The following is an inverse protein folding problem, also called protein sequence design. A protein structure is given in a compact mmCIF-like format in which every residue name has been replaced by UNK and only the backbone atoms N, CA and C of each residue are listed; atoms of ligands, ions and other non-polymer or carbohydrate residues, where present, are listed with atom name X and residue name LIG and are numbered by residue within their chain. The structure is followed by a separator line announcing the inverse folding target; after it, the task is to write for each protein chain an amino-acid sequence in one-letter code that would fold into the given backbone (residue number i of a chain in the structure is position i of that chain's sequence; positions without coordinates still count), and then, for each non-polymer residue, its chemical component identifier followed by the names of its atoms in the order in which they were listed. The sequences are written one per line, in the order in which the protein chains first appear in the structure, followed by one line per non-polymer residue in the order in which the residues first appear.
data_IF_837921568678
#
_entry.id   IF_837921568678
#
_cell.length_a   1.000
_cell.length_b   1.000
_cell.length_c   1.000
_cell.angle_alpha   90.00
_cell.angle_beta   90.00
_cell.angle_gamma   90.00
#
_symmetry.space_group_name_H-M   'P 1'
#
loop_
_entity.id
_entity.type
_entity.pdbx_description
1 polymer ?
#
# COMPACT_ATOMS: atom_id res chain seq x y z
N UNK A 1 15.93 -2.87 9.37
CA UNK A 1 14.35 -2.50 9.70
C UNK A 1 13.93 -4.14 8.70
N UNK A 2 13.15 -4.96 8.72
CA UNK A 2 12.83 -5.77 8.08
C UNK A 2 12.01 -4.93 6.94
N UNK A 3 12.55 -5.18 5.72
CA UNK A 3 11.56 -4.49 4.27
C UNK A 3 10.67 -5.51 3.62
N UNK A 4 11.01 -6.60 4.30
CA UNK A 4 10.44 -7.93 2.90
C UNK A 4 9.38 -9.04 3.88
N UNK A 5 8.23 -9.33 3.05
CA UNK A 5 7.35 -9.55 4.43
C UNK A 5 8.19 -10.89 5.39
N UNK A 6 7.50 -10.78 6.55
CA UNK A 6 7.62 -11.17 7.75
C UNK A 6 6.47 -11.65 8.53
N UNK A 7 5.43 -11.80 7.50
CA UNK A 7 4.44 -12.46 8.51
C UNK A 7 3.69 -13.36 7.86
N UNK A 8 3.02 -14.69 8.07
CA UNK A 8 2.60 -15.53 8.15
C UNK A 8 1.60 -15.64 6.91
N UNK A 9 0.70 -14.96 7.04
CA UNK A 9 -0.54 -14.18 5.59
C UNK A 9 -0.19 -13.55 4.36
N UNK A 10 1.11 -13.49 4.35
CA UNK A 10 0.95 -12.15 3.65
C UNK A 10 0.47 -11.17 2.67
N UNK A 11 -0.26 -12.05 1.78
CA UNK A 11 -1.20 -12.57 0.85
C UNK A 11 -2.69 -12.46 0.91
N UNK A 12 -2.62 -12.88 2.08
CA UNK A 12 -4.19 -12.44 3.14
C UNK A 12 -4.43 -11.37 3.34
N UNK A 13 -2.97 -10.90 4.00
CA UNK A 13 -3.34 -9.37 4.27
C UNK A 13 -3.36 -8.47 2.69
N UNK A 14 -2.84 -8.63 1.79
CA UNK A 14 -2.97 -7.95 0.55
C UNK A 14 -4.13 -7.61 -0.10
N UNK A 15 -4.77 -9.19 0.05
CA UNK A 15 -6.11 -9.00 -0.71
C UNK A 15 -7.15 -8.34 0.29
N UNK A 16 -7.01 -8.54 1.61
CA UNK A 16 -7.64 -7.49 2.23
C UNK A 16 -7.42 -5.85 2.39
N UNK A 17 -6.31 -5.45 1.53
CA UNK A 17 -6.27 -4.11 1.41
C UNK A 17 -6.37 -4.10 0.33
N UNK A 18 -6.27 -5.12 -0.79
CA UNK A 18 -6.84 -4.56 -2.58
C UNK A 18 -8.53 -4.09 -2.08
N UNK A 19 -9.27 -5.03 -1.41
CA UNK A 19 -10.30 -4.35 -1.20
C UNK A 19 -10.78 -4.00 -0.21
N UNK A 20 -10.07 -3.33 0.40
CA UNK A 20 -10.43 -1.92 1.54
C UNK A 20 -10.45 -0.59 0.06
N UNK A 21 -9.61 -0.71 -0.90
CA UNK A 21 -9.30 0.19 -1.96
C UNK A 21 -10.04 -0.24 -3.07
N UNK A 22 -11.02 -1.17 -2.93
CA UNK A 22 -11.97 -1.33 -4.26
C UNK A 22 -13.01 -0.12 -4.42
N UNK A 23 -13.05 0.17 -5.60
CA UNK A 23 -14.10 1.42 -5.81
C UNK A 23 -13.97 3.21 -5.29
N UNK A 24 -12.57 2.77 -4.21
CA UNK A 24 -12.06 3.94 -3.74
C UNK A 24 -11.70 4.66 -5.03
N UNK A 25 -12.00 6.69 -4.90
CA UNK A 25 -11.07 7.40 -5.67
C UNK A 25 -9.53 7.79 -5.39
N UNK A 26 -8.92 7.80 -5.77
CA UNK A 26 -7.37 7.76 -5.51
C UNK A 26 -7.30 8.95 -4.19
N UNK A 27 -7.87 10.23 -4.29
CA UNK A 27 -7.67 10.75 -2.97
C UNK A 27 -8.50 9.83 -1.79
N UNK A 28 -9.61 9.22 -1.84
CA UNK A 28 -10.02 8.53 -0.63
C UNK A 28 -9.70 7.15 -0.49
N UNK A 29 -8.44 6.48 -1.10
CA UNK A 29 -7.12 5.93 -1.21
C UNK A 29 -6.46 5.95 -0.15
N UNK A 30 -5.87 7.30 -0.72
CA UNK A 30 -5.01 7.80 -0.03
C UNK A 30 -5.45 8.29 1.47
N UNK A 31 -6.15 8.88 1.50
CA UNK A 31 -6.90 9.03 3.28
C UNK A 31 -6.89 7.70 3.84
N UNK A 32 -6.87 6.56 3.01
CA UNK A 32 -7.47 4.86 3.23
C UNK A 32 -6.13 4.88 3.97
N UNK A 33 -5.07 5.19 3.42
CA UNK A 33 -3.64 5.15 3.82
C UNK A 33 -3.09 5.03 4.59
N UNK A 34 -3.30 6.95 4.80
CA UNK A 34 -2.97 7.80 5.89
C UNK A 34 -3.62 7.18 7.50
N UNK A 35 -5.09 6.98 7.06
CA UNK A 35 -5.79 6.38 8.47
C UNK A 35 -5.49 5.02 9.00
N UNK A 36 -5.21 4.20 8.14
CA UNK A 36 -4.36 2.74 8.42
C UNK A 36 -2.98 2.49 8.73
N UNK A 37 -1.81 3.71 8.44
CA UNK A 37 -0.69 4.02 8.97
C UNK A 37 -0.80 4.58 10.45
N UNK A 38 -2.20 5.52 10.55
CA UNK A 38 -1.83 5.90 11.86
C UNK A 38 -2.60 4.89 13.27
N UNK A 39 -3.33 3.72 12.52
CA UNK A 39 -3.78 2.81 13.62
C UNK A 39 -2.79 1.68 13.81
N UNK A 40 -1.70 1.49 12.76
CA UNK A 40 -0.60 0.87 12.64
C UNK A 40 0.11 1.49 13.70
N UNK A 41 0.56 2.61 13.58
CA UNK A 41 1.35 3.46 14.70
C UNK A 41 1.44 3.73 16.48
N UNK A 42 -0.22 3.78 16.60
CA UNK A 42 -0.98 3.41 17.59
C UNK A 42 -0.74 1.91 18.18
N UNK A 43 -1.00 1.30 17.53
CA UNK A 43 -0.41 -0.72 17.77
C UNK A 43 0.65 -0.91 18.15
N UNK A 44 1.70 -0.27 17.52
CA UNK A 44 3.48 -0.29 17.28
C UNK A 44 3.75 0.38 18.87
N UNK A 45 3.10 1.38 19.52
CA UNK A 45 3.55 2.09 20.71
C UNK A 45 4.56 2.71 20.84
N UNK A 46 5.77 2.72 19.94
CA UNK A 46 7.28 2.67 20.14
C UNK A 46 7.78 3.60 19.19
N UNK A 47 7.92 5.04 19.32
CA UNK A 47 8.22 5.69 18.20
C UNK A 47 10.24 5.68 18.10
N UNK A 48 10.46 5.25 18.51
CA UNK A 48 11.81 5.09 17.51
C UNK A 48 11.56 3.75 16.75
N UNK A 49 11.08 2.68 16.67
CA UNK A 49 10.66 2.13 15.96
C UNK A 49 10.10 3.08 14.74
N UNK A 50 8.97 3.88 15.05
CA UNK A 50 8.43 4.61 13.92
C UNK A 50 8.98 5.28 13.08
N UNK A 51 10.01 5.88 13.49
CA UNK A 51 11.13 6.85 13.23
C UNK A 51 12.12 6.03 12.12
N UNK A 52 12.46 4.94 12.47
CA UNK A 52 12.95 3.79 11.54
C UNK A 52 12.07 3.56 10.65
N UNK A 53 11.04 3.29 10.79
CA UNK A 53 10.22 2.85 9.19
C UNK A 53 9.84 3.88 8.72
N UNK A 54 10.35 5.20 9.02
CA UNK A 54 9.70 6.27 7.86
C UNK A 54 11.30 6.17 7.45
N UNK A 55 12.15 6.40 8.23
CA UNK A 55 13.69 6.17 7.67
C UNK A 55 13.85 5.40 6.55
N UNK A 56 13.10 3.92 6.78
CA UNK A 56 13.15 3.01 5.94
C UNK A 56 12.27 3.34 5.14
N UNK A 57 11.33 3.55 4.71
CA UNK A 57 10.33 3.99 3.55
C UNK A 57 11.02 5.06 2.75
N UNK A 58 11.97 6.26 3.16
CA UNK A 58 11.99 7.31 2.24
C UNK A 58 13.65 6.78 1.54
N UNK A 59 14.28 5.68 1.98
CA UNK A 59 15.58 4.88 1.33
C UNK A 59 15.35 4.34 -0.06
N UNK A 60 13.60 3.71 -0.13
CA UNK A 60 12.98 3.10 -0.94
C UNK A 60 12.80 4.22 -2.13
N UNK A 61 13.57 3.61 -3.31
CA UNK A 61 12.90 4.82 -4.16
C UNK A 61 11.53 5.04 -5.11
N UNK A 62 10.60 5.71 -4.81
CA UNK A 62 9.17 5.48 -5.12
C UNK A 62 9.13 4.09 -6.31
N UNK A 63 8.04 3.77 -6.15
CA UNK A 63 7.47 2.43 -7.04
C UNK A 63 6.97 3.18 -8.65
N UNK A 64 7.89 3.05 -9.84
CA UNK A 64 7.34 2.99 -10.85
C UNK A 64 6.14 2.76 -10.89
N UNK A 65 5.00 3.91 -10.89
CA UNK A 65 3.66 3.87 -11.09
C UNK A 65 3.46 2.34 -11.13
N UNK A 66 2.48 2.06 -11.14
CA UNK A 66 1.41 0.63 -11.30
C UNK A 66 1.01 0.91 -12.50
N UNK A 67 1.35 -0.42 -13.55
CA UNK A 67 1.15 -0.46 -14.70
C UNK A 67 -0.13 -0.28 -15.10
N UNK A 68 -0.28 1.09 -15.67
CA UNK A 68 -1.47 1.34 -16.58
C UNK A 68 -2.80 0.29 -16.54
N UNK A 69 -3.29 -0.08 -16.26
CA UNK A 69 -4.38 -1.30 -16.66
C UNK A 69 -5.28 -0.22 -17.37
N UNK A 70 -4.94 -0.29 -18.86
CA UNK A 70 -5.88 0.28 -20.14
C UNK A 70 -6.24 -0.06 -20.28
N UNK A 71 -7.97 0.86 -19.54
CA UNK A 71 -9.19 0.21 -20.40
C UNK A 71 -9.92 0.16 -21.39
N UNK A 72 -10.22 -0.82 -21.77
CA UNK A 72 -10.05 -1.63 -23.42
C UNK A 72 -10.66 -0.71 -24.53
N UNK A 73 -9.96 -0.41 -25.43
CA UNK A 73 -10.03 -0.17 -26.74
C UNK A 73 -10.35 -1.38 -27.48
N UNK A 74 -11.51 -2.13 -27.27
CA UNK A 74 -12.10 -3.13 -28.43
C UNK A 74 -11.94 -1.99 -29.84
N UNK A 75 -11.28 -2.73 -30.75
CA UNK A 75 -11.32 -2.71 -32.08
C UNK A 75 -11.31 -3.82 -32.61
N UNK A 76 -11.90 -4.26 -33.58
CA UNK A 76 -12.52 -4.97 -34.46
C UNK A 76 -11.03 -5.83 -35.37
N UNK A 77 -11.23 -7.59 -35.04
CA UNK A 77 -9.77 -7.68 -35.99
C UNK A 77 -11.00 -8.15 -37.53
N UNK A 78 -10.37 -8.57 -38.45
CA UNK A 78 -11.44 -8.25 -39.61
C UNK A 78 -12.17 -6.74 -40.41
#
# INVERSE_FOLDING_TARGET
MKTTPNFQDADAFYESLLDAHSGLSREASELLNARLILIMANQLGDSALLQACIAAASQTAPPSAPPEVSPGEGQPVE
#
